data_IF_582135871973
#
_entry.id   IF_582135871973
#
_cell.length_a   1.000
_cell.length_b   1.000
_cell.length_c   1.000
_cell.angle_alpha   90.00
_cell.angle_beta   90.00
_cell.angle_gamma   90.00
#
_symmetry.space_group_name_H-M   'P 1'
#
loop_
_entity.id
_entity.type
_entity.pdbx_description
1 polymer ?
#
# COMPACT_ATOMS: atom_id res chain seq x y z
N UNK A 1 -16.51 12.36 20.99
CA UNK A 1 -16.23 11.15 20.94
C UNK A 1 -15.22 10.86 22.49
N UNK A 2 -15.84 10.09 23.32
CA UNK A 2 -14.61 9.68 24.52
C UNK A 2 -13.15 8.86 23.88
N UNK A 3 -12.26 8.94 24.48
CA UNK A 3 -10.74 7.68 24.14
C UNK A 3 -11.03 6.88 24.03
N UNK A 4 -12.25 5.99 24.50
CA UNK A 4 -12.10 4.76 24.24
C UNK A 4 -13.19 4.56 22.86
N UNK A 5 -14.18 5.55 22.82
CA UNK A 5 -14.90 5.37 21.58
C UNK A 5 -13.83 5.49 20.13
N UNK A 6 -13.21 6.73 20.09
CA UNK A 6 -12.02 7.03 19.43
C UNK A 6 -11.15 5.81 18.85
N UNK A 7 -10.78 5.15 20.43
CA UNK A 7 -10.02 3.64 20.01
C UNK A 7 -10.52 2.81 19.27
N UNK A 8 -11.68 2.06 19.74
CA UNK A 8 -12.37 1.41 18.70
C UNK A 8 -12.84 1.68 17.33
N UNK A 9 -13.36 3.42 17.04
CA UNK A 9 -13.21 3.83 15.75
C UNK A 9 -11.90 3.06 15.27
N UNK A 10 -10.45 3.41 15.56
CA UNK A 10 -9.80 2.61 14.80
C UNK A 10 -8.75 2.01 14.95
N UNK A 11 -9.69 0.85 15.50
CA UNK A 11 -9.33 -0.63 15.67
C UNK A 11 -9.13 -1.08 14.39
N UNK A 12 -8.07 -2.03 13.82
CA UNK A 12 -7.97 -2.68 12.56
C UNK A 12 -7.26 -1.78 11.58
N UNK A 13 -6.90 -0.29 12.20
CA UNK A 13 -6.16 0.34 11.26
C UNK A 13 -4.32 -0.13 10.77
N UNK A 14 -4.06 -1.09 11.63
CA UNK A 14 -2.80 -1.42 11.60
C UNK A 14 -2.88 -3.20 12.30
N UNK A 15 -1.90 -3.98 11.38
CA UNK A 15 -2.45 -5.13 12.44
C UNK A 15 -2.04 -5.64 13.53
N UNK A 16 -3.11 -6.04 14.60
CA UNK A 16 -2.74 -6.23 15.28
C UNK A 16 -1.66 -5.42 16.28
N UNK A 17 -1.73 -4.43 15.95
CA UNK A 17 -0.91 -3.22 16.89
C UNK A 17 -2.08 -1.69 17.12
N UNK A 18 -3.09 -2.30 17.87
CA UNK A 18 -4.40 -0.88 18.37
C UNK A 18 -3.39 -0.12 19.46
N UNK A 19 -2.16 0.12 19.78
CA UNK A 19 -0.87 0.88 20.59
C UNK A 19 -0.88 1.88 19.24
N UNK A 20 -0.67 1.93 18.03
CA UNK A 20 -0.40 2.82 17.36
C UNK A 20 -1.59 4.13 17.83
N UNK A 21 -2.97 3.21 17.05
CA UNK A 21 -4.00 4.37 16.91
C UNK A 21 -4.29 4.98 18.37
N UNK A 22 -3.76 4.23 19.37
CA UNK A 22 -4.04 4.70 21.35
C UNK A 22 -3.22 5.84 21.38
N UNK A 23 -1.70 5.53 20.67
CA UNK A 23 -0.84 7.02 21.16
C UNK A 23 -1.25 7.94 20.24
N UNK A 24 -1.32 7.87 18.72
CA UNK A 24 -1.90 8.86 18.19
C UNK A 24 -3.06 9.83 18.73
N UNK A 25 -3.89 9.14 18.95
CA UNK A 25 -4.95 9.89 19.86
C UNK A 25 -5.02 10.44 21.13
N UNK A 26 -3.88 10.30 21.75
CA UNK A 26 -3.34 11.50 23.04
C UNK A 26 -2.76 12.44 22.25
N UNK A 27 -2.33 12.75 21.05
CA UNK A 27 -2.17 14.01 20.44
C UNK A 27 -3.53 14.90 19.36
N UNK A 28 -4.88 14.68 19.97
CA UNK A 28 -5.47 15.53 19.77
C UNK A 28 -5.85 16.71 20.57
N UNK A 29 -6.72 17.78 19.91
CA UNK A 29 -7.64 17.52 18.74
C UNK A 29 -6.57 17.55 17.55
N UNK A 30 -7.25 16.94 16.52
CA UNK A 30 -7.25 16.85 15.01
C UNK A 30 -7.78 18.10 13.94
N UNK A 31 -7.26 18.88 13.61
CA UNK A 31 -8.17 19.51 12.61
C UNK A 31 -8.89 18.88 11.21
N UNK A 32 -7.36 17.96 10.70
CA UNK A 32 -8.00 17.19 9.46
C UNK A 32 -7.58 15.34 9.59
N UNK A 33 -7.72 14.95 8.47
CA UNK A 33 -7.70 13.68 8.67
C UNK A 33 -6.41 13.52 8.15
N UNK A 34 -5.95 14.57 7.40
CA UNK A 34 -4.68 14.55 7.01
C UNK A 34 -3.48 14.74 8.59
N UNK A 35 -3.95 15.42 9.71
CA UNK A 35 -3.42 15.26 10.52
C UNK A 35 -3.32 14.11 11.56
N UNK A 36 -4.51 13.53 11.41
CA UNK A 36 -4.31 11.62 11.66
C UNK A 36 -3.67 10.78 11.53
N UNK A 37 -3.92 10.85 9.85
CA UNK A 37 -2.51 9.83 9.05
C UNK A 37 -1.48 10.24 9.84
N UNK A 38 -0.65 11.47 9.74
CA UNK A 38 0.19 12.50 10.25
C UNK A 38 0.75 11.58 11.41
N UNK A 39 -0.40 11.95 12.42
CA UNK A 39 0.18 11.48 13.95
C UNK A 39 0.69 9.86 14.21
N UNK A 40 -0.07 8.78 13.16
CA UNK A 40 -0.56 7.88 13.03
C UNK A 40 1.68 7.16 12.37
N UNK A 41 1.60 7.85 11.27
CA UNK A 41 3.28 7.57 10.81
C UNK A 41 4.27 8.14 12.21
N UNK A 42 3.92 9.00 12.84
CA UNK A 42 5.13 9.44 13.45
C UNK A 42 5.24 8.74 14.47
N UNK A 43 3.51 8.39 15.08
CA UNK A 43 4.08 7.01 16.13
C UNK A 43 4.78 5.96 16.27
N UNK A 44 4.45 5.22 14.78
CA UNK A 44 4.97 4.22 14.32
C UNK A 44 6.74 4.53 14.68
N UNK A 45 6.92 5.24 13.55
CA UNK A 45 8.94 6.20 13.65
C UNK A 45 9.16 5.99 14.81
N UNK A 46 8.75 6.33 15.75
CA UNK A 46 9.03 6.79 17.29
C UNK A 46 9.43 5.80 17.98
N UNK A 47 8.30 4.69 17.88
CA UNK A 47 8.79 3.13 18.01
C UNK A 47 9.96 2.58 17.97
N UNK A 48 10.38 2.93 17.05
CA UNK A 48 12.11 2.65 16.36
C UNK A 48 11.93 1.07 15.58
N UNK A 49 12.87 0.59 14.79
CA UNK A 49 13.10 -0.22 14.70
C UNK A 49 12.44 -1.93 14.79
N UNK A 50 12.33 -2.09 15.81
CA UNK A 50 12.17 -3.15 16.74
C UNK A 50 10.39 -2.84 16.81
N UNK A 51 9.70 -2.17 16.95
CA UNK A 51 8.22 -1.83 16.88
C UNK A 51 7.76 -2.00 15.12
N UNK A 52 8.10 -1.39 14.53
CA UNK A 52 8.16 -1.52 13.31
C UNK A 52 8.19 -2.65 12.69
N UNK A 53 9.46 -3.34 12.86
CA UNK A 53 9.51 -5.17 12.52
C UNK A 53 8.48 -5.71 13.35
N UNK A 54 8.20 -5.67 14.65
CA UNK A 54 6.91 -6.01 15.11
C UNK A 54 5.79 -5.81 13.98
N UNK A 55 5.40 -4.92 13.64
CA UNK A 55 4.22 -4.29 12.97
C UNK A 55 4.34 -5.30 11.36
N UNK A 56 5.51 -5.56 10.64
CA UNK A 56 5.74 -6.10 10.01
C UNK A 56 5.55 -7.35 9.49
N UNK A 57 6.14 -8.27 10.41
CA UNK A 57 5.82 -9.28 10.99
C UNK A 57 4.10 -9.84 11.72
N UNK A 58 3.62 -9.09 11.71
CA UNK A 58 2.06 -9.33 12.34
C UNK A 58 1.35 -9.14 11.02
N UNK A 59 1.33 -8.63 9.67
CA UNK A 59 1.16 -8.60 8.51
C UNK A 59 1.04 -9.93 8.43
N UNK A 60 0.06 -11.02 7.55
CA UNK A 60 -0.48 -11.68 7.09
C UNK A 60 0.24 -12.13 5.66
N UNK A 61 1.05 -13.38 5.17
CA UNK A 61 1.38 -13.67 4.07
C UNK A 61 0.18 -13.43 3.15
N UNK A 62 0.62 -13.19 1.96
CA UNK A 62 -0.37 -13.03 0.37
C UNK A 62 -1.08 -14.28 0.18
N UNK A 63 -2.04 -14.81 -0.07
CA UNK A 63 -2.17 -16.24 -0.55
C UNK A 63 -1.81 -17.09 0.55
N UNK A 64 -1.61 -16.67 1.87
CA UNK A 64 -0.53 -17.66 2.92
C UNK A 64 -1.78 -18.89 3.62
N UNK A 65 -1.43 -19.37 4.63
CA UNK A 65 -1.70 -20.49 5.46
C UNK A 65 -2.91 -20.01 6.39
N UNK A 66 -2.92 -18.42 6.51
CA UNK A 66 -3.78 -17.93 7.16
C UNK A 66 -5.00 -17.58 6.75
N UNK A 67 -5.00 -17.20 5.20
CA UNK A 67 -6.05 -17.15 3.80
C UNK A 67 -6.76 -18.64 4.21
N UNK A 68 -5.72 -19.48 3.81
CA UNK A 68 -6.67 -21.24 3.41
C UNK A 68 -7.46 -21.57 5.08
N UNK A 69 -6.83 -21.05 5.63
CA UNK A 69 -6.98 -21.52 7.75
C UNK A 69 -8.82 -20.45 7.50
N UNK A 70 -8.73 -19.27 7.16
CA UNK A 70 -9.68 -18.40 7.24
C UNK A 70 -9.56 -17.64 8.91
N UNK A 71 -8.36 -17.63 8.99
CA UNK A 71 -7.93 -16.94 10.42
C UNK A 71 -7.58 -15.56 10.56
N UNK A 72 -7.41 -15.12 8.96
CA UNK A 72 -7.11 -13.36 8.91
C UNK A 72 -7.83 -12.58 9.40
N UNK A 73 -7.58 -11.53 9.75
CA UNK A 73 -8.69 -10.25 10.38
C UNK A 73 -9.72 -10.05 8.94
N UNK A 74 -10.79 -9.27 9.26
CA UNK A 74 -11.72 -9.12 8.74
C UNK A 74 -11.07 -8.14 7.56
N UNK A 75 -10.55 -7.03 8.25
CA UNK A 75 -10.13 -5.97 6.91
C UNK A 75 -9.06 -7.16 5.73
N UNK A 76 -8.01 -8.10 6.57
CA UNK A 76 -7.22 -8.16 5.36
C UNK A 76 -8.00 -9.46 4.66
N UNK A 77 -8.93 -10.20 5.09
CA UNK A 77 -10.00 -10.77 4.37
C UNK A 77 -10.39 -9.85 3.59
N UNK A 78 -11.12 -9.12 3.51
CA UNK A 78 -11.96 -8.53 2.05
C UNK A 78 -10.84 -7.87 1.20
N UNK A 79 -9.63 -7.33 1.94
CA UNK A 79 -8.24 -7.26 0.85
C UNK A 79 -7.83 -7.99 -0.07
N UNK A 80 -8.01 -9.50 0.81
CA UNK A 80 -7.44 -9.85 -0.49
C UNK A 80 -8.67 -10.47 -1.27
N UNK A 81 -9.71 -10.83 -0.87
CA UNK A 81 -10.76 -10.88 -1.58
C UNK A 81 -10.84 -10.28 -2.68
N UNK A 82 -10.94 -8.84 -2.51
CA UNK A 82 -10.80 -8.01 -3.55
C UNK A 82 -10.38 -8.08 -4.54
N UNK A 83 -8.63 -8.04 -4.25
CA UNK A 83 -7.90 -8.27 -5.18
C UNK A 83 -7.74 -9.44 -5.86
N UNK A 84 -8.85 -10.49 -5.54
CA UNK A 84 -8.96 -12.02 -6.51
C UNK A 84 -7.93 -12.88 -5.87
N UNK A 85 -7.05 -12.79 -5.06
CA UNK A 85 -6.33 -13.74 -4.31
C UNK A 85 -6.94 -15.36 -3.83
N UNK A 86 -8.46 -15.13 -3.62
CA UNK A 86 -9.11 -16.07 -2.97
C UNK A 86 -9.15 -16.81 -4.20
N UNK A 87 -9.08 -16.23 -5.41
CA UNK A 87 -9.46 -17.37 -7.18
C UNK A 87 -8.11 -17.28 -7.61
N UNK A 88 -6.87 -17.53 -7.16
CA UNK A 88 -6.03 -17.92 -7.90
C UNK A 88 -5.91 -19.36 -8.54
N UNK A 89 -5.61 -19.16 -9.74
CA UNK A 89 -5.24 -20.55 -10.25
C UNK A 89 -3.92 -21.46 -9.40
N UNK A 90 -4.27 -23.06 -9.47
CA UNK A 90 -2.90 -23.91 -9.13
C UNK A 90 -1.88 -23.31 -9.26
N UNK A 91 -1.58 -22.52 -11.10
CA UNK A 91 0.15 -22.19 -11.06
C UNK A 91 0.10 -20.80 -10.01
N UNK A 92 -0.48 -20.28 -10.09
CA UNK A 92 -0.54 -18.65 -9.51
C UNK A 92 -0.38 -18.75 -7.64
N UNK A 93 -1.16 -20.31 -7.24
CA UNK A 93 -1.15 -20.22 -6.35
C UNK A 93 0.47 -20.76 -6.07
N UNK A 94 0.84 -21.56 -6.42
CA UNK A 94 2.24 -22.41 -6.32
C UNK A 94 2.88 -21.33 -6.34
N UNK A 95 3.43 -20.34 -7.29
CA UNK A 95 4.21 -19.13 -7.47
C UNK A 95 4.30 -18.21 -6.61
N UNK A 96 3.08 -17.75 -5.84
CA UNK A 96 3.02 -16.72 -4.37
C UNK A 96 3.25 -17.85 -3.61
N UNK A 97 3.58 -19.20 -3.29
CA UNK A 97 3.62 -19.69 -1.93
C UNK A 97 5.26 -20.04 -2.11
N UNK A 98 5.70 -20.02 -3.70
CA UNK A 98 7.70 -19.95 -3.95
C UNK A 98 7.74 -19.11 -3.51
N UNK A 99 7.01 -17.65 -3.94
CA UNK A 99 7.54 -16.43 -3.49
C UNK A 99 7.70 -15.47 -2.25
N UNK A 100 6.29 -16.32 -1.49
CA UNK A 100 6.66 -16.06 0.21
C UNK A 100 7.66 -17.07 0.87
N UNK A 101 8.33 -18.01 0.52
CA UNK A 101 9.46 -18.80 1.14
C UNK A 101 10.73 -18.54 0.56
N UNK A 102 10.76 -18.02 -0.47
CA UNK A 102 11.74 -17.53 -0.63
C UNK A 102 12.26 -16.04 -0.07
N UNK A 103 10.64 -15.00 -0.20
CA UNK A 103 11.08 -14.10 0.53
C UNK A 103 11.69 -14.09 2.22
N UNK A 104 10.54 -14.90 2.86
CA UNK A 104 10.55 -15.34 4.22
C UNK A 104 12.01 -15.80 4.37
N UNK A 105 13.00 -16.27 3.72
CA UNK A 105 14.26 -17.28 3.77
C UNK A 105 15.09 -15.72 3.72
N UNK A 106 14.73 -15.03 2.98
CA UNK A 106 15.63 -13.71 2.41
C UNK A 106 15.34 -12.52 3.64
N UNK A 107 14.44 -12.34 4.18
CA UNK A 107 13.75 -10.90 4.33
C UNK A 107 13.87 -10.80 5.98
N UNK A 108 13.15 -12.47 6.23
CA UNK A 108 12.71 -12.90 7.62
C UNK A 108 11.36 -12.19 8.45
N UNK A 109 10.88 -11.97 7.74
CA UNK A 109 9.54 -11.04 7.59
C UNK A 109 8.43 -11.21 5.98
N UNK A 110 6.87 -11.01 6.43
CA UNK A 110 6.16 -11.68 5.11
C UNK A 110 6.65 -10.25 4.09
N UNK A 111 5.90 -10.59 3.48
CA UNK A 111 5.72 -9.65 1.69
C UNK A 111 4.45 -9.01 2.00
N UNK A 112 4.82 -7.79 2.57
CA UNK A 112 3.57 -6.57 2.43
C UNK A 112 3.08 -5.68 0.97
N UNK A 113 1.83 -5.79 1.05
CA UNK A 113 1.51 -5.07 -0.70
C UNK A 113 0.24 -4.68 -0.11
N UNK A 114 -0.30 -3.27 -0.69
CA UNK A 114 -1.31 -2.69 -0.78
C UNK A 114 -1.88 -3.39 -1.80
N UNK A 115 -2.59 -4.30 -1.82
CA UNK A 115 -3.10 -4.89 -2.55
C UNK A 115 -4.48 -4.47 -3.40
N UNK A 116 -4.64 -2.88 -2.72
CA UNK A 116 -6.58 -2.42 -3.53
C UNK A 116 -5.66 -1.56 -4.56
N UNK A 117 -4.25 -1.41 -4.10
CA UNK A 117 -3.78 -0.69 -5.12
C UNK A 117 -3.52 0.89 -5.27
N UNK A 118 -3.01 1.97 -5.31
CA UNK A 118 -2.78 3.60 -5.58
C UNK A 118 -4.63 3.82 -5.42
N UNK A 119 -5.29 3.41 -6.10
CA UNK A 119 -6.74 3.78 -6.29
C UNK A 119 -7.95 3.66 -5.63
N UNK A 120 -7.53 2.35 -4.99
CA UNK A 120 -8.39 1.43 -4.52
C UNK A 120 -9.17 0.41 -5.37
N UNK A 121 -8.86 0.40 -6.59
CA UNK A 121 -9.58 -0.56 -7.19
C UNK A 121 -9.02 -1.61 -7.35
N UNK A 122 -8.17 -2.12 -6.69
CA UNK A 122 -7.43 -3.84 -6.71
C UNK A 122 -6.45 -3.36 -7.61
N UNK A 123 -5.05 -4.21 -7.39
CA UNK A 123 -4.21 -4.93 -8.49
C UNK A 123 -4.55 -6.05 -8.93
N UNK A 124 -4.36 -6.24 -10.29
CA UNK A 124 -4.67 -7.62 -11.06
C UNK A 124 -3.50 -8.81 -10.18
N UNK A 125 -3.75 -10.24 -10.37
CA UNK A 125 -3.30 -11.36 -9.93
C UNK A 125 -1.75 -11.14 -10.81
N UNK A 126 -1.81 -10.77 -11.77
CA UNK A 126 -0.45 -10.89 -12.39
C UNK A 126 0.33 -9.80 -12.10
N UNK A 127 -0.10 -8.43 -11.85
CA UNK A 127 0.63 -7.80 -11.22
C UNK A 127 1.11 -7.48 -9.64
N UNK A 128 0.87 -8.08 -8.85
CA UNK A 128 1.02 -8.73 -7.69
C UNK A 128 1.99 -9.67 -7.52
N UNK A 129 1.87 -10.60 -8.75
CA UNK A 129 3.02 -11.71 -8.71
C UNK A 129 4.55 -10.44 -9.59
N UNK A 130 4.62 -10.21 -9.86
CA UNK A 130 5.47 -9.58 -10.83
C UNK A 130 5.82 -8.33 -9.51
N UNK A 131 4.89 -7.93 -8.91
CA UNK A 131 5.67 -7.00 -7.94
C UNK A 131 6.36 -7.64 -6.79
N UNK A 132 5.90 -8.95 -6.53
CA UNK A 132 6.53 -9.69 -5.52
C UNK A 132 7.83 -10.00 -5.87
N UNK A 133 7.77 -10.95 -7.20
CA UNK A 133 9.13 -11.49 -7.63
C UNK A 133 9.99 -10.28 -8.13
N UNK A 134 9.67 -8.88 -8.18
CA UNK A 134 10.83 -7.71 -8.29
C UNK A 134 11.23 -7.65 -7.24
N UNK A 135 10.42 -7.22 -6.04
CA UNK A 135 10.78 -6.83 -4.54
C UNK A 135 11.64 -7.61 -3.95
N UNK A 136 11.59 -9.08 -4.07
CA UNK A 136 12.57 -9.87 -3.70
C UNK A 136 14.18 -10.00 -4.31
N UNK A 137 14.11 -9.39 -4.84
CA UNK A 137 15.75 -8.42 -5.29
C UNK A 137 16.25 -7.24 -4.64
N UNK A 138 15.25 -6.73 -3.86
CA UNK A 138 15.85 -5.33 -3.19
C UNK A 138 16.94 -5.95 -2.34
N UNK A 139 17.34 -4.50 -1.64
CA UNK A 139 18.09 -4.71 -0.36
C UNK A 139 17.40 -4.56 0.60
N UNK A 140 17.82 -5.53 1.75
CA UNK A 140 16.61 -5.46 3.11
C UNK A 140 16.15 -4.42 3.59
N UNK A 141 17.65 -3.34 3.41
CA UNK A 141 16.62 -1.87 3.82
C UNK A 141 16.25 -1.19 3.24
N UNK A 142 16.10 -1.26 2.36
CA UNK A 142 14.88 -0.66 1.44
C UNK A 142 13.98 -1.19 1.57
N UNK A 143 13.95 -2.67 1.56
CA UNK A 143 12.57 -3.82 1.44
C UNK A 143 11.67 -3.00 2.70
N UNK A 144 12.47 -3.33 3.63
CA UNK A 144 12.13 -3.12 4.82
C UNK A 144 11.43 -1.11 4.93
N UNK A 145 11.98 -0.38 4.36
CA UNK A 145 11.27 0.66 4.17
C UNK A 145 9.92 0.30 3.40
N UNK A 146 10.12 -0.06 2.45
CA UNK A 146 8.82 -0.23 1.09
C UNK A 146 7.87 -1.37 1.97
N UNK A 147 7.88 -1.77 3.08
CA UNK A 147 6.94 -2.64 3.83
C UNK A 147 6.24 -1.69 4.39
N UNK A 148 6.82 -0.61 5.17
CA UNK A 148 6.30 0.06 6.07
C UNK A 148 5.53 1.18 5.18
N UNK A 149 5.80 1.63 4.13
CA UNK A 149 5.32 2.26 3.22
C UNK A 149 3.88 1.63 2.69
N UNK A 150 3.84 0.50 2.31
CA UNK A 150 3.00 -0.13 2.32
C UNK A 150 2.08 -0.66 3.48
N UNK A 151 2.54 -1.05 4.23
CA UNK A 151 1.54 -0.73 5.50
C UNK A 151 0.61 0.62 5.87
N UNK A 152 1.52 1.72 5.42
CA UNK A 152 0.48 3.16 6.27
C UNK A 152 -0.47 3.01 4.71
N UNK A 153 -0.05 2.55 3.52
CA UNK A 153 -0.58 2.87 2.76
C UNK A 153 -2.10 2.27 2.74
N UNK A 154 -1.88 0.92 3.30
CA UNK A 154 -3.06 -0.07 3.75
C UNK A 154 -4.25 0.86 4.80
N UNK A 155 -3.28 1.37 5.70
CA UNK A 155 -4.22 2.12 7.16
C UNK A 155 -4.71 3.08 6.22
N UNK A 156 -3.72 3.87 5.76
CA UNK A 156 -4.98 5.16 5.05
C UNK A 156 -6.16 4.48 4.14
N UNK A 157 -5.56 3.32 3.82
CA UNK A 157 -7.27 2.91 2.30
C UNK A 157 -8.37 2.79 3.97
N UNK A 158 -7.65 2.24 4.68
CA UNK A 158 -9.12 1.41 5.85
C UNK A 158 -9.55 2.85 6.44
N UNK A 159 -8.67 3.53 6.63
CA UNK A 159 -9.08 4.63 7.38
C UNK A 159 -10.22 5.56 6.45
N UNK A 160 -9.85 5.79 5.35
CA UNK A 160 -10.76 6.12 4.29
C UNK A 160 -11.85 5.51 4.11
N UNK A 161 -11.88 4.08 4.40
CA UNK A 161 -13.15 3.89 4.78
C UNK A 161 -14.16 4.04 5.52
N UNK A 162 -13.73 3.88 6.67
CA UNK A 162 -14.63 4.35 8.26
C UNK A 162 -14.93 5.92 8.11
N UNK A 163 -13.79 6.64 7.07
CA UNK A 163 -14.30 8.56 7.10
C UNK A 163 -15.04 9.25 6.05
N UNK A 164 -14.59 8.51 4.83
CA UNK A 164 -15.09 8.81 3.99
C UNK A 164 -13.17 9.37 3.21
N UNK A 165 -13.48 9.35 1.62
CA UNK A 165 -12.42 9.96 1.07
C UNK A 165 -12.15 11.43 1.42
N UNK A 166 -11.39 11.75 1.86
CA UNK A 166 -10.76 13.23 1.88
C UNK A 166 -9.48 13.24 0.74
N UNK A 167 -9.95 14.08 -0.11
CA UNK A 167 -8.94 14.58 -1.20
C UNK A 167 -7.64 15.14 -0.73
N UNK A 168 -6.96 14.50 -0.60
CA UNK A 168 -5.57 14.63 -0.29
C UNK A 168 -4.64 15.34 -1.56
N UNK A 169 -4.12 16.40 -1.58
CA UNK A 169 -3.53 16.98 -2.85
C UNK A 169 -2.34 15.84 -3.09
N UNK A 170 -1.97 15.09 -2.49
CA UNK A 170 -0.60 14.09 -2.64
C UNK A 170 -1.60 13.02 -3.48
N UNK A 171 -2.87 12.67 -3.14
CA UNK A 171 -3.93 12.06 -4.37
C UNK A 171 -3.36 12.35 -5.67
N UNK A 172 -3.84 13.69 -5.72
CA UNK A 172 -4.21 14.54 -7.16
C UNK A 172 -3.17 14.29 -7.44
N UNK A 173 -1.73 14.36 -7.23
CA UNK A 173 -0.61 14.50 -7.88
C UNK A 173 -0.38 13.14 -8.62
N UNK A 174 -0.70 12.28 -7.29
CA UNK A 174 -0.53 10.88 -7.89
C UNK A 174 -1.15 10.90 -9.58
N UNK A 175 -2.14 10.82 -9.63
CA UNK A 175 -3.32 11.28 -10.61
C UNK A 175 -2.49 11.17 -11.49
N UNK A 176 -2.24 13.01 -11.42
CA UNK A 176 -1.72 13.55 -12.57
C UNK A 176 -0.07 12.83 -13.17
N UNK A 177 0.82 12.41 -12.07
CA UNK A 177 1.65 11.55 -12.24
C UNK A 177 1.50 10.26 -13.18
N UNK A 178 0.43 10.26 -13.07
CA UNK A 178 0.04 8.50 -13.62
C UNK A 178 -0.36 8.90 -15.29
N UNK A 179 -1.07 9.85 -15.14
CA UNK A 179 -1.64 10.14 -16.33
C UNK A 179 -0.83 10.77 -17.12
N UNK A 180 0.19 11.62 -16.92
CA UNK A 180 1.79 12.10 -17.53
C UNK A 180 2.17 10.81 -17.77
N UNK A 181 2.37 9.83 -17.12
CA UNK A 181 3.10 8.79 -17.13
C UNK A 181 2.67 7.90 -18.64
N UNK A 182 1.23 7.89 -19.11
CA UNK A 182 1.03 7.14 -20.28
C UNK A 182 1.48 7.66 -21.57
N UNK A 183 2.11 8.88 -21.51
CA UNK A 183 2.39 9.70 -22.94
C UNK A 183 3.94 9.56 -22.49
N UNK A 184 4.45 8.99 -23.46
CA UNK A 184 6.34 8.72 -23.57
C UNK A 184 6.47 8.52 -25.12
N UNK A 185 7.42 9.28 -25.72
CA UNK A 185 7.94 9.19 -27.07
C UNK A 185 7.60 7.54 -27.78
N UNK A 186 7.73 7.89 -28.66
CA UNK A 186 7.59 6.00 -29.38
C UNK A 186 9.06 5.21 -28.79
N UNK A 187 9.28 4.22 -28.83
CA UNK A 187 10.37 3.49 -28.92
C UNK A 187 11.01 3.68 -26.86
N UNK A 188 10.22 4.22 -26.00
CA UNK A 188 10.84 4.52 -24.84
C UNK A 188 9.54 3.92 -24.13
N UNK A 189 8.52 3.71 -24.41
CA UNK A 189 6.92 2.35 -24.00
C UNK A 189 7.63 1.14 -23.53
N UNK A 190 8.22 1.15 -24.70
CA UNK A 190 8.75 -0.64 -24.31
C UNK A 190 9.67 -0.76 -23.50
N UNK A 191 10.69 0.18 -23.73
CA UNK A 191 11.93 -0.04 -22.25
C UNK A 191 11.71 0.30 -21.15
N UNK A 192 10.02 0.57 -20.76
CA UNK A 192 9.09 1.04 -19.88
C UNK A 192 9.94 2.38 -18.74
N UNK A 193 10.33 3.03 -19.73
CA UNK A 193 10.82 4.56 -19.73
C UNK A 193 10.13 5.67 -20.32
N UNK A 194 10.09 6.53 -19.37
CA UNK A 194 9.23 7.61 -19.23
C UNK A 194 10.09 8.66 -20.28
N UNK A 195 9.94 9.31 -20.89
CA UNK A 195 10.46 10.16 -21.86
C UNK A 195 9.74 11.20 -22.57
N UNK A 196 10.03 12.30 -23.06
CA UNK A 196 9.07 13.14 -23.57
C UNK A 196 9.82 14.24 -24.07
N UNK A 197 10.58 14.44 -25.58
CA UNK A 197 10.97 15.10 -26.05
C UNK A 197 10.27 16.72 -26.33
N UNK A 198 10.93 17.53 -26.34
CA UNK A 198 10.32 18.64 -26.56
C UNK A 198 9.02 19.10 -28.17
N UNK A 199 8.22 19.11 -28.74
CA UNK A 199 7.36 19.10 -29.14
C UNK A 199 6.98 18.23 -30.31
N UNK A 200 7.26 16.74 -29.50
CA UNK A 200 6.68 15.37 -29.92
C UNK A 200 5.06 15.37 -29.44
N UNK A 201 4.08 14.66 -29.84
CA UNK A 201 3.30 14.44 -29.51
C UNK A 201 2.73 14.13 -28.42
N UNK A 202 3.38 13.50 -27.58
CA UNK A 202 4.00 12.67 -25.98
C UNK A 202 4.27 14.35 -25.26
N UNK A 203 4.65 15.03 -25.91
CA UNK A 203 4.86 16.73 -25.14
C UNK A 203 3.97 17.25 -25.36
N UNK A 204 2.64 17.43 -26.25
CA UNK A 204 1.51 18.06 -26.58
C UNK A 204 0.71 17.51 -25.33
N UNK A 205 0.44 16.49 -25.32
CA UNK A 205 -0.46 15.35 -24.40
C UNK A 205 -0.28 16.07 -23.43
N UNK A 206 0.87 15.80 -22.61
CA UNK A 206 1.35 16.05 -21.25
C UNK A 206 1.00 18.08 -21.39
N UNK A 207 1.43 18.37 -22.10
CA UNK A 207 0.81 20.15 -21.88
C UNK A 207 -0.87 20.36 -21.66
N UNK A 208 -1.64 19.71 -22.47
CA UNK A 208 -3.39 19.74 -22.77
C UNK A 208 -3.49 18.93 -21.09
N UNK A 209 -2.67 18.40 -20.94
CA UNK A 209 -3.07 17.60 -18.98
C UNK A 209 -2.76 18.69 -18.16
N UNK A 210 -2.02 19.39 -18.34
CA UNK A 210 -1.53 20.82 -17.51
C UNK A 210 -2.70 21.64 -17.27
N UNK A 211 -2.96 21.74 -18.71
CA UNK A 211 -3.89 23.11 -18.97
C UNK A 211 -5.48 22.45 -18.43
N UNK A 212 -5.49 21.81 -18.49
CA UNK A 212 -6.67 21.01 -18.31
C UNK A 212 -7.32 21.11 -16.21
N UNK A 213 -6.01 21.26 -15.55
CA UNK A 213 -5.90 21.23 -14.16
C UNK A 213 -5.64 22.32 -13.49
N UNK A 214 -5.32 23.34 -14.31
CA UNK A 214 -5.62 25.06 -13.81
C UNK A 214 -6.14 25.79 -14.01
#
# INVERSE_FOLDING_TARGET
>A
ASAEDAARLLDGLYEHSPWIAERALRRRPFQSLAQLKRALVEVLAEGGRQAQLALIRAHPELAGKAMVAKTLTAESTNEQTASGLTNCSAEEFARIQQLNAAYNTKFGWPFVLAVRGPRGAGLARAEIIDTFARRLANHPDFEFAECLRNIHRIAEMRLNDKFGFEPVLGNQVWDCAELLARHTDPGYAELGQLTVTYLTEAHQACQEIGRAHV
#
